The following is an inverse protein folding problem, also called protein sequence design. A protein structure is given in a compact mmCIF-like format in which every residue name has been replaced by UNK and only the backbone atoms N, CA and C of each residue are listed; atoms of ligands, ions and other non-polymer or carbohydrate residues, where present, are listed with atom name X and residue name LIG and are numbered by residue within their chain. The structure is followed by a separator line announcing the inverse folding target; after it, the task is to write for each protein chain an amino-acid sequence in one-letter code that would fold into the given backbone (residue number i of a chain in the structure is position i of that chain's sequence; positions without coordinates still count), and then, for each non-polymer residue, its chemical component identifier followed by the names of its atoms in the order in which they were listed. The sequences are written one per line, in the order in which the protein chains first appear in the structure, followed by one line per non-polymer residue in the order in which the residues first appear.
data_IF_978281342202
#
_entry.id   IF_978281342202
#
_cell.length_a   1.000
_cell.length_b   1.000
_cell.length_c   1.000
_cell.angle_alpha   90.00
_cell.angle_beta   90.00
_cell.angle_gamma   90.00
#
_symmetry.space_group_name_H-M   'P 1'
#
loop_
_entity.id
_entity.type
_entity.pdbx_description
1 polymer ?
#
# COMPACT_ATOMS: atom_id res chain seq x y z
N UNK A 1 19.95 -15.43 4.21
CA UNK A 1 18.65 -14.98 4.73
C UNK A 1 17.42 -15.46 3.76
N UNK A 2 16.66 -15.61 5.03
CA UNK A 2 14.88 -16.07 4.02
C UNK A 2 14.41 -15.43 2.61
N UNK A 3 13.68 -15.90 2.27
CA UNK A 3 12.32 -15.41 0.85
C UNK A 3 11.97 -13.98 2.26
N UNK A 4 11.42 -14.43 3.29
CA UNK A 4 10.72 -13.44 4.51
C UNK A 4 11.35 -12.42 4.96
N UNK A 5 12.38 -12.74 5.23
CA UNK A 5 13.47 -11.43 6.14
C UNK A 5 13.79 -10.59 4.39
N UNK A 6 13.74 -10.94 3.34
CA UNK A 6 14.71 -10.29 2.13
C UNK A 6 13.39 -9.52 2.01
N UNK A 7 12.47 -10.06 1.54
CA UNK A 7 10.68 -9.35 1.25
C UNK A 7 10.39 -8.45 2.09
N UNK A 8 10.25 -8.97 3.80
CA UNK A 8 10.36 -8.23 4.96
C UNK A 8 10.78 -6.54 4.70
N UNK A 9 12.66 -6.93 4.52
CA UNK A 9 13.59 -5.67 4.24
C UNK A 9 12.99 -4.97 2.72
N UNK A 10 13.10 -5.72 1.71
CA UNK A 10 12.43 -4.73 0.56
C UNK A 10 11.30 -3.59 0.55
N UNK A 11 10.20 -4.49 1.19
CA UNK A 11 9.26 -3.24 1.47
C UNK A 11 9.32 -2.51 2.83
N UNK A 12 10.41 -2.33 3.51
CA UNK A 12 11.16 -0.63 3.90
C UNK A 12 11.56 -0.20 3.33
N UNK A 13 12.29 -0.72 2.34
CA UNK A 13 12.91 -0.03 1.25
C UNK A 13 12.06 0.80 0.27
N UNK A 14 11.28 0.33 -0.13
CA UNK A 14 10.32 0.27 -1.20
C UNK A 14 9.25 1.73 -0.29
N UNK A 15 8.98 1.81 0.59
CA UNK A 15 8.33 2.06 1.47
C UNK A 15 8.99 3.69 1.76
N UNK A 16 10.66 3.69 1.83
CA UNK A 16 11.55 4.80 1.85
C UNK A 16 10.85 5.83 0.48
N UNK A 17 11.02 4.72 -0.22
CA UNK A 17 11.00 5.45 -1.69
C UNK A 17 9.81 6.43 -2.21
N UNK A 18 8.73 5.80 -1.24
CA UNK A 18 7.52 6.12 -1.73
C UNK A 18 7.45 7.74 -0.48
N UNK A 19 7.88 7.26 0.45
CA UNK A 19 8.29 8.52 1.33
C UNK A 19 8.81 9.51 0.99
N UNK A 20 10.00 9.49 0.24
CA UNK A 20 10.93 10.47 -0.26
C UNK A 20 10.16 11.06 -1.97
N UNK A 21 9.75 10.55 -1.90
CA UNK A 21 8.20 10.64 -3.47
C UNK A 21 7.76 11.88 -3.01
N UNK A 22 7.06 11.73 -2.24
CA UNK A 22 6.08 12.51 -1.16
C UNK A 22 6.56 13.53 -0.21
N UNK A 23 7.66 13.96 -0.10
CA UNK A 23 8.65 14.78 0.72
C UNK A 23 8.50 15.66 0.26
N UNK A 24 7.93 16.81 1.26
CA UNK A 24 7.93 18.06 0.83
C UNK A 24 6.33 18.75 -0.17
N UNK A 25 5.90 17.87 -0.39
CA UNK A 25 4.35 18.51 -1.10
C UNK A 25 3.84 18.62 -0.05
N UNK A 26 3.26 20.26 -0.05
CA UNK A 26 2.12 21.27 -0.02
C UNK A 26 0.90 20.81 0.09
N UNK A 27 0.02 21.27 1.05
CA UNK A 27 -1.27 20.35 1.23
C UNK A 27 -1.64 21.12 0.15
N UNK A 28 -1.74 22.00 -0.66
CA UNK A 28 -2.37 22.08 -1.99
C UNK A 28 -1.85 21.28 -2.90
N UNK A 29 -0.88 21.52 -2.98
CA UNK A 29 -0.89 20.26 -4.55
C UNK A 29 -1.16 18.73 -3.92
N UNK A 30 -1.29 18.53 -2.75
CA UNK A 30 -1.48 16.69 -2.50
C UNK A 30 -2.71 17.08 -3.05
N UNK A 31 -4.03 17.99 -2.76
CA UNK A 31 -5.06 17.73 -3.63
C UNK A 31 -5.47 18.13 -4.81
N UNK A 32 -4.13 18.28 -5.83
CA UNK A 32 -4.43 18.29 -7.51
C UNK A 32 -4.84 17.23 -8.05
N UNK A 33 -5.55 16.92 -8.98
CA UNK A 33 -5.76 16.11 -9.36
C UNK A 33 -4.99 15.75 -10.73
N UNK A 34 -4.35 14.46 -11.01
CA UNK A 34 -3.32 14.51 -12.37
C UNK A 34 -3.32 12.82 -12.60
N UNK A 35 -3.76 12.22 -11.79
CA UNK A 35 -4.02 10.43 -12.50
C UNK A 35 -5.94 10.65 -12.73
N UNK A 36 -6.20 10.24 -13.17
CA UNK A 36 -7.57 10.52 -13.43
C UNK A 36 -8.24 11.15 -12.57
N UNK A 37 -9.22 10.54 -11.76
CA UNK A 37 -10.16 11.64 -10.56
C UNK A 37 -8.69 11.30 -9.44
N UNK A 38 -7.51 11.14 -9.30
CA UNK A 38 -7.00 10.93 -8.02
C UNK A 38 -5.75 12.10 -7.87
N UNK A 39 -5.49 12.71 -7.15
CA UNK A 39 -4.30 13.33 -7.06
C UNK A 39 -3.06 12.40 -5.86
N UNK A 40 -2.52 12.23 -5.19
CA UNK A 40 -1.72 12.41 -4.11
C UNK A 40 -2.04 11.61 -3.12
N UNK A 41 -3.18 12.77 -2.69
CA UNK A 41 -4.08 12.35 -1.38
C UNK A 41 -4.60 10.56 -2.15
N UNK A 42 -5.54 10.30 -2.68
CA UNK A 42 -6.31 9.56 -3.09
C UNK A 42 -5.12 8.49 -3.21
N UNK A 43 -3.98 8.77 -3.93
CA UNK A 43 -2.82 7.39 -3.65
C UNK A 43 -2.55 6.95 -2.28
N UNK A 44 -2.12 8.03 -1.50
CA UNK A 44 -1.84 7.19 -0.22
C UNK A 44 -3.08 6.98 0.07
N UNK A 45 -4.15 7.50 0.06
CA UNK A 45 -5.50 6.84 1.24
C UNK A 45 -5.99 5.35 0.67
N UNK A 46 -5.76 5.08 -0.35
CA UNK A 46 -5.65 3.69 -1.51
C UNK A 46 -5.14 2.64 -0.84
N UNK A 47 -3.85 3.76 -1.16
CA UNK A 47 -2.39 2.63 -0.24
C UNK A 47 -2.93 1.91 1.14
N UNK A 48 -3.32 2.70 2.33
CA UNK A 48 -3.60 2.40 3.30
C UNK A 48 -4.94 1.88 3.62
N UNK A 49 -5.88 1.60 2.57
CA UNK A 49 -6.97 1.02 2.45
C UNK A 49 -6.54 -0.46 2.20
N UNK A 50 -5.87 -0.71 1.34
CA UNK A 50 -5.43 -1.89 0.93
C UNK A 50 -4.67 -2.81 2.05
N UNK A 51 -3.64 -2.05 2.65
CA UNK A 51 -2.97 -2.46 4.04
C UNK A 51 -3.92 -2.98 4.66
N UNK A 52 -5.17 -2.14 5.36
CA UNK A 52 -6.27 -2.74 6.16
C UNK A 52 -6.92 -3.83 5.75
N UNK A 53 -7.12 -3.90 4.60
CA UNK A 53 -8.08 -4.75 3.88
C UNK A 53 -7.19 -6.21 4.26
N UNK A 54 -5.52 -5.67 3.87
CA UNK A 54 -5.03 -7.34 3.46
C UNK A 54 -4.71 -7.86 5.21
N UNK A 55 -4.30 -6.91 6.20
CA UNK A 55 -4.18 -7.44 7.45
C UNK A 55 -4.78 -8.98 7.64
N UNK A 56 -6.30 -8.68 7.74
CA UNK A 56 -6.94 -10.06 7.77
C UNK A 56 -6.81 -11.20 6.87
N UNK A 57 -6.57 -10.59 5.99
CA UNK A 57 -6.53 -12.11 4.70
C UNK A 57 -4.73 -12.53 5.07
N UNK A 58 -3.46 -12.01 5.35
CA UNK A 58 -2.10 -12.46 6.00
C UNK A 58 -2.56 -12.93 7.47
N UNK A 59 -3.61 -13.01 8.12
CA UNK A 59 -3.75 -13.63 9.56
C UNK A 59 -4.35 -14.99 8.94
N UNK A 60 -5.41 -14.77 8.24
CA UNK A 60 -5.93 -16.25 7.71
C UNK A 60 -4.94 -16.96 6.80
N UNK A 61 -3.92 -16.31 6.21
CA UNK A 61 -3.04 -17.45 5.67
C UNK A 61 -2.13 -17.71 6.70
N UNK A 62 -2.06 -17.75 7.90
CA UNK A 62 -1.12 -18.12 8.91
C UNK A 62 -1.72 -19.02 9.91
N UNK A 63 -2.97 -19.58 9.31
CA UNK A 63 -3.92 -20.14 9.92
C UNK A 63 -4.37 -21.62 8.72
N UNK A 64 -3.31 -21.74 7.97
CA UNK A 64 -3.69 -22.36 6.81
C UNK A 64 -5.02 -22.25 6.04
N UNK A 65 -5.32 -20.72 6.08
CA UNK A 65 -7.38 -20.72 5.72
C UNK A 65 -6.78 -19.30 4.49
N UNK A 66 -7.64 -20.02 3.22
CA UNK A 66 -7.43 -18.97 1.92
C UNK A 66 -7.90 -17.69 2.44
N UNK A 67 -7.00 -16.58 2.23
CA UNK A 67 -7.20 -15.28 2.13
C UNK A 67 -8.61 -14.74 2.32
N UNK A 68 -9.05 -14.87 1.65
CA UNK A 68 -10.71 -14.09 1.36
C UNK A 68 -11.13 -15.32 0.70
N UNK A 69 -12.68 -14.85 0.49
CA UNK A 69 -13.88 -16.21 -0.36
C UNK A 69 -13.36 -15.46 -1.82
N UNK A 70 -13.10 -16.18 -2.49
CA UNK A 70 -12.96 -16.22 -3.83
C UNK A 70 -14.12 -14.98 -4.85
N UNK A 71 -13.61 -14.24 -5.41
CA UNK A 71 -14.08 -13.17 -5.92
C UNK A 71 -13.66 -11.67 -5.33
N UNK A 72 -14.18 -11.88 -3.85
CA UNK A 72 -13.82 -11.04 -3.06
C UNK A 72 -13.91 -9.23 -3.56
N UNK A 73 -12.33 -9.29 -4.10
CA UNK A 73 -11.69 -8.43 -4.75
C UNK A 73 -11.60 -8.30 -6.30
N UNK A 74 -12.97 -8.57 -7.15
CA UNK A 74 -12.51 -8.98 -8.40
C UNK A 74 -12.94 -7.75 -9.13
N UNK A 75 -13.48 -6.67 -8.61
CA UNK A 75 -13.87 -5.15 -8.76
C UNK A 75 -13.15 -4.21 -7.67
N UNK A 76 -11.55 -4.34 -8.02
CA UNK A 76 -11.01 -3.45 -7.26
C UNK A 76 -10.81 -2.10 -7.38
N UNK A 77 -11.43 -1.51 -8.44
CA UNK A 77 -12.01 0.07 -8.41
C UNK A 77 -12.79 0.42 -7.81
N UNK A 78 -14.18 -0.73 -7.45
CA UNK A 78 -15.01 0.00 -6.47
C UNK A 78 -14.55 -0.35 -4.96
N UNK A 79 -13.31 -1.24 -4.78
CA UNK A 79 -12.72 -0.94 -3.42
C UNK A 79 -11.94 0.38 -2.90
N UNK A 80 -10.95 0.86 -4.42
CA UNK A 80 -9.98 1.88 -4.41
C UNK A 80 -11.29 3.12 -4.50
N UNK A 81 -12.65 3.22 -4.59
CA UNK A 81 -13.36 4.22 -4.49
C UNK A 81 -14.07 4.15 -3.10
N UNK A 82 -14.36 3.05 -2.59
CA UNK A 82 -14.62 2.99 -1.34
C UNK A 82 -13.63 3.31 -0.29
N UNK A 83 -12.53 3.23 -0.39
CA UNK A 83 -11.34 3.59 0.57
C UNK A 83 -11.34 5.22 0.41
N UNK A 84 -10.95 5.68 -0.69
CA UNK A 84 -11.05 7.17 -1.26
C UNK A 84 -12.67 7.92 -0.35
N UNK A 85 -13.57 7.50 -0.59
CA UNK A 85 -14.70 8.08 -0.08
C UNK A 85 -15.15 8.38 1.25
N UNK A 86 -14.30 7.62 2.17
CA UNK A 86 -14.15 6.95 3.58
C UNK A 86 -13.64 8.19 4.11
N UNK A 87 -12.22 8.29 3.29
CA UNK A 87 -11.78 9.89 4.05
C UNK A 87 -11.69 10.91 3.22
N UNK A 88 -13.31 11.12 2.54
CA UNK A 88 -13.45 12.80 2.19
C UNK A 88 -13.29 13.70 3.38
N UNK A 89 -12.63 14.58 3.10
CA UNK A 89 -12.44 15.72 4.11
C UNK A 89 -11.66 15.72 5.08
N UNK A 90 -10.87 14.20 5.15
CA UNK A 90 -9.86 14.41 6.12
C UNK A 90 -8.35 15.04 6.23
N UNK A 91 -7.95 15.02 7.28
CA UNK A 91 -6.56 16.69 6.92
C UNK A 91 -5.54 15.31 6.24
N UNK A 92 -4.86 16.20 5.68
CA UNK A 92 -3.70 15.49 5.08
C UNK A 92 -2.30 14.62 6.07
N UNK A 93 -2.41 15.93 7.44
CA UNK A 93 -1.71 14.71 8.58
C UNK A 93 -1.93 13.92 8.63
N UNK A 94 -3.20 13.55 8.99
CA UNK A 94 -3.88 12.36 9.53
C UNK A 94 -3.94 11.48 8.38
N UNK A 95 -4.16 11.75 7.20
CA UNK A 95 -3.73 10.65 5.86
C UNK A 95 -2.35 10.49 6.06
N UNK A 96 -1.32 11.10 6.47
CA UNK A 96 0.31 10.90 6.45
C UNK A 96 0.57 10.17 7.77
N UNK A 97 0.02 9.95 8.72
CA UNK A 97 -0.09 9.50 9.94
C UNK A 97 -0.76 8.36 10.11
N UNK A 98 -1.80 8.08 8.72
CA UNK A 98 -2.48 6.56 9.10
C UNK A 98 -1.83 5.93 7.71
N UNK A 99 -1.51 6.09 7.24
CA UNK A 99 -0.07 5.49 6.09
C UNK A 99 0.49 4.97 6.58
N UNK A 100 1.31 5.73 7.44
CA UNK A 100 3.07 4.88 8.32
C UNK A 100 1.75 3.93 8.97
N UNK A 101 0.81 4.10 9.86
CA UNK A 101 0.55 3.11 11.12
C UNK A 101 -0.20 2.01 10.35
N UNK A 102 -0.42 2.34 8.96
CA UNK A 102 -1.24 0.88 8.06
C UNK A 102 0.27 -0.23 7.88
N UNK A 103 0.91 0.69 7.07
CA UNK A 103 2.51 -0.08 6.60
C UNK A 103 2.74 -1.03 7.72
N UNK A 104 3.16 0.02 9.45
CA UNK A 104 3.96 -0.86 10.41
C UNK A 104 2.81 -2.08 10.39
N UNK A 105 1.54 -1.43 10.49
CA UNK A 105 0.15 -2.87 10.59
C UNK A 105 0.66 -4.15 9.74
N UNK A 106 0.50 -3.78 8.47
CA UNK A 106 0.45 -4.29 7.20
C UNK A 106 1.73 -5.33 7.55
N UNK A 107 2.83 -4.90 7.65
CA UNK A 107 4.53 -5.76 8.06
C UNK A 107 4.66 -6.34 8.76
N UNK A 108 3.73 -5.85 10.44
CA UNK A 108 3.77 -6.96 11.39
C UNK A 108 3.25 -7.76 11.36
N UNK A 109 1.83 -7.66 10.77
CA UNK A 109 1.28 -8.93 10.42
C UNK A 109 2.03 -9.99 9.97
N UNK A 110 2.52 -9.43 8.55
CA UNK A 110 2.97 -10.20 7.30
C UNK A 110 4.29 -10.96 8.05
N UNK A 111 4.94 -10.51 9.46
CA UNK A 111 6.31 -10.94 9.79
C UNK A 111 5.58 -11.97 10.60
N UNK A 112 5.11 -12.31 11.43
CA UNK A 112 3.96 -13.17 11.91
C UNK A 112 3.65 -14.52 11.16
N UNK A 113 3.61 -14.47 9.79
CA UNK A 113 3.10 -15.51 8.68
C UNK A 113 4.12 -16.46 8.68
N UNK A 114 4.26 -17.66 8.71
CA UNK A 114 5.47 -18.96 8.84
C UNK A 114 5.80 -18.73 7.42
N UNK A 115 7.31 -18.93 7.54
CA UNK A 115 8.07 -19.23 6.71
C UNK A 115 7.50 -20.01 5.29
N UNK A 116 6.28 -21.11 5.40
CA UNK A 116 6.31 -21.65 4.47
C UNK A 116 5.40 -21.07 3.42
N UNK A 117 4.70 -19.79 3.45
CA UNK A 117 3.67 -19.64 3.24
C UNK A 117 4.91 -18.10 2.62
N UNK A 118 6.05 -18.15 2.23
CA UNK A 118 7.03 -17.34 2.22
C UNK A 118 7.83 -17.65 0.48
N UNK A 119 7.81 -18.70 0.24
CA UNK A 119 8.57 -19.21 -0.75
C UNK A 119 7.71 -19.02 -2.66
N UNK A 120 8.15 -19.30 -3.28
CA UNK A 120 7.95 -18.79 -4.93
C UNK A 120 6.58 -19.24 -4.76
N UNK A 121 5.30 -18.34 -5.44
CA UNK A 121 4.08 -19.14 -5.45
C UNK A 121 3.41 -19.05 -3.90
N UNK A 122 3.75 -19.12 -3.16
CA UNK A 122 3.32 -19.19 -1.74
C UNK A 122 2.63 -17.93 -1.56
N UNK A 123 1.47 -18.24 -0.69
CA UNK A 123 0.12 -16.66 -0.57
C UNK A 123 0.24 -15.99 -0.38
N UNK A 124 1.12 -15.63 1.07
CA UNK A 124 1.97 -14.58 1.48
C UNK A 124 2.54 -13.82 0.61
N UNK A 125 3.23 -14.65 0.33
CA UNK A 125 4.42 -13.48 -0.88
C UNK A 125 3.62 -13.34 -1.85
N UNK A 126 3.22 -13.94 -2.54
CA UNK A 126 2.16 -12.64 -3.74
C UNK A 126 1.60 -11.59 -3.38
N UNK A 127 0.28 -12.06 -1.81
CA UNK A 127 -0.11 -11.24 -1.91
C UNK A 127 0.40 -9.48 -1.34
N UNK A 128 1.79 -10.02 -0.01
CA UNK A 128 2.86 -9.44 0.52
C UNK A 128 3.19 -8.20 -0.48
N UNK A 129 4.19 -9.17 -1.61
CA UNK A 129 4.88 -8.13 -2.65
C UNK A 129 3.66 -7.31 -3.76
N UNK A 130 2.51 -7.42 -3.98
CA UNK A 130 1.63 -6.66 -4.72
C UNK A 130 0.98 -6.02 -4.29
N UNK A 131 1.10 -5.72 -2.17
CA UNK A 131 0.11 -4.68 -1.83
C UNK A 131 1.37 -3.75 -1.71
N UNK A 132 2.38 -4.15 -0.65
CA UNK A 132 3.38 -3.75 -0.31
C UNK A 132 4.44 -3.01 -1.33
N UNK A 133 5.33 -4.07 -1.56
CA UNK A 133 6.45 -3.18 -2.25
C UNK A 133 6.75 -2.62 -4.00
N UNK A 134 5.73 -3.76 -4.20
CA UNK A 134 5.35 -3.41 -6.04
C UNK A 134 4.85 -2.09 -6.01
N UNK A 135 3.71 -1.93 -5.09
CA UNK A 135 2.74 -1.01 -5.33
C UNK A 135 3.11 0.52 -4.79
N UNK A 136 4.13 0.35 -3.37
CA UNK A 136 4.54 1.17 -3.13
C UNK A 136 5.83 1.51 -4.37
N UNK A 137 6.59 1.07 -5.18
CA UNK A 137 7.84 1.36 -6.31
C UNK A 137 6.74 2.09 -7.24
N UNK A 138 5.44 1.40 -7.50
CA UNK A 138 4.55 2.11 -8.94
C UNK A 138 4.17 3.14 -8.55
N UNK A 139 3.49 3.48 -6.85
CA UNK A 139 2.95 5.31 -6.58
C UNK A 139 4.33 5.84 -6.55
N UNK A 140 5.30 5.61 -6.22
CA UNK A 140 6.45 6.18 -6.33
C UNK A 140 6.69 7.01 -7.14
N UNK A 141 7.00 6.36 -8.18
CA UNK A 141 7.02 6.52 -9.88
C UNK A 141 6.49 7.41 -10.31
N UNK A 142 5.17 7.18 -10.11
CA UNK A 142 4.23 8.15 -11.16
C UNK A 142 4.05 9.55 -10.07
N UNK A 143 4.78 9.34 -8.65
CA UNK A 143 4.58 11.06 -7.79
C UNK A 143 5.53 11.67 -8.53
N UNK A 144 7.13 10.70 -8.57
CA UNK A 144 7.68 11.43 -9.05
C UNK A 144 7.79 12.05 -10.44
N UNK A 145 7.12 11.34 -11.83
CA UNK A 145 6.94 11.94 -12.72
C UNK A 145 6.13 13.09 -12.49
N UNK A 146 5.46 13.16 -12.31
CA UNK A 146 4.31 14.42 -11.90
C UNK A 146 4.80 15.37 -11.29
N UNK A 147 5.45 15.28 -10.33
CA UNK A 147 6.51 16.37 -9.67
C UNK A 147 7.15 16.85 -10.90
N UNK A 148 8.20 16.00 -11.64
CA UNK A 148 9.19 16.58 -12.63
C UNK A 148 8.40 17.11 -13.90
N UNK A 149 7.61 16.67 -14.14
CA UNK A 149 6.37 17.76 -15.49
C UNK A 149 6.07 18.64 -14.45
N UNK A 150 5.48 18.98 -13.44
CA UNK A 150 4.86 20.07 -12.67
C UNK A 150 6.15 21.03 -12.61
N UNK A 151 7.42 20.81 -12.57
CA UNK A 151 8.23 22.05 -12.12
C UNK A 151 9.00 22.10 -13.33
N UNK A 152 8.84 21.70 -14.51
CA UNK A 152 9.19 22.69 -15.80
C UNK A 152 8.54 23.71 -16.25
#
# INVERSE_FOLDING_TARGET
MSDKTNLLRDAEEAFAELRQAIDGIEDDEMGRVWLGTWGVREILIHISGWHQAMIPALQRIAHGEPPYPEGTYDDSDAWNARFVDRKAGVKTAEILAELQASHRGFVGTAAAVPEPHWVPGGAARDLFVGTGPAHYREHAAQIRDWRQAASR
#
